data_IF_370286706475
#
_entry.id   IF_370286706475
#
_cell.length_a   1.000
_cell.length_b   1.000
_cell.length_c   1.000
_cell.angle_alpha   90.00
_cell.angle_beta   90.00
_cell.angle_gamma   90.00
#
_symmetry.space_group_name_H-M   'P 1'
#
loop_
_entity.id
_entity.type
_entity.pdbx_description
1 polymer ?
#
# COMPACT_ATOMS: atom_id res chain seq x y z
N UNK A 1 -24.59 -0.16 4.94
CA UNK A 1 -23.62 0.72 5.53
C UNK A 1 -22.25 0.38 5.00
N UNK A 2 -21.68 1.42 4.13
CA UNK A 2 -20.32 1.03 3.64
C UNK A 2 -19.38 0.34 5.39
N UNK A 3 -18.18 -0.12 5.48
CA UNK A 3 -17.29 -1.16 6.37
C UNK A 3 -16.59 -0.92 6.52
N UNK A 4 -15.67 0.36 4.98
CA UNK A 4 -14.69 0.83 4.52
C UNK A 4 -14.29 2.25 5.26
N UNK A 5 -13.13 2.40 5.61
CA UNK A 5 -12.40 2.78 6.36
C UNK A 5 -10.82 3.97 5.71
N UNK A 6 -10.55 4.84 5.54
CA UNK A 6 -9.31 4.86 5.09
C UNK A 6 -8.36 4.80 6.21
N UNK A 7 -6.65 4.49 6.21
CA UNK A 7 -6.22 4.24 6.46
C UNK A 7 -4.60 5.32 5.80
N UNK A 8 -3.70 5.38 6.65
CA UNK A 8 -2.71 5.53 6.29
C UNK A 8 -1.39 4.62 6.57
N UNK A 9 -0.84 4.81 5.17
CA UNK A 9 0.33 3.40 5.14
C UNK A 9 1.66 3.86 5.62
N UNK A 10 2.64 3.80 6.35
CA UNK A 10 3.61 4.27 6.61
C UNK A 10 4.79 3.58 6.49
N UNK A 11 5.84 3.71 6.10
CA UNK A 11 7.03 2.99 6.15
C UNK A 11 7.44 3.49 7.14
N UNK A 12 8.53 2.17 8.17
CA UNK A 12 9.06 1.85 9.42
C UNK A 12 9.99 3.08 9.47
N UNK A 13 10.47 3.65 8.77
CA UNK A 13 10.43 4.94 9.02
C UNK A 13 9.98 6.63 9.34
N UNK A 14 8.63 6.23 8.95
CA UNK A 14 7.91 7.13 9.75
C UNK A 14 7.73 8.17 8.38
N UNK A 15 7.84 7.79 6.65
CA UNK A 15 7.49 8.30 5.98
C UNK A 15 5.95 7.89 5.38
N UNK A 16 5.08 8.90 5.06
CA UNK A 16 3.63 8.55 4.82
C UNK A 16 3.67 8.14 3.18
N UNK A 17 3.37 6.67 2.52
CA UNK A 17 3.53 6.28 1.72
C UNK A 17 2.46 6.14 0.28
N UNK A 18 1.23 5.48 1.43
CA UNK A 18 0.14 6.32 0.59
C UNK A 18 -1.17 6.12 1.83
N UNK A 19 -2.46 6.62 1.40
CA UNK A 19 -3.50 6.50 1.88
C UNK A 19 -4.47 5.02 1.06
N UNK A 20 -5.18 4.27 1.66
CA UNK A 20 -5.70 3.13 0.98
C UNK A 20 -7.22 3.02 1.72
N UNK A 21 -8.21 2.92 0.80
CA UNK A 21 -9.33 2.78 1.28
C UNK A 21 -9.61 1.23 2.07
N UNK A 22 -9.44 0.40 2.71
CA UNK A 22 -9.69 -0.02 3.19
C UNK A 22 -10.94 -0.99 4.02
N UNK A 23 -11.73 -2.27 3.22
CA UNK A 23 -12.96 -2.63 3.38
C UNK A 23 -12.72 -3.78 4.16
N UNK A 24 -13.37 -4.41 5.24
CA UNK A 24 -13.41 -5.40 6.36
C UNK A 24 -12.30 -5.06 7.05
N UNK A 25 -11.76 -6.56 7.74
CA UNK A 25 -11.23 -6.83 8.89
C UNK A 25 -9.92 -7.21 8.99
N UNK A 26 -9.21 -7.04 10.03
CA UNK A 26 -7.95 -7.69 9.62
C UNK A 26 -6.87 -7.31 8.90
N UNK A 27 -5.47 -7.57 9.13
CA UNK A 27 -4.25 -7.02 8.51
C UNK A 27 -4.80 -6.59 7.03
N UNK A 28 -3.89 -5.44 6.73
CA UNK A 28 -3.62 -5.11 5.42
C UNK A 28 -2.31 -5.74 4.92
N UNK A 29 -2.60 -6.73 3.97
CA UNK A 29 -1.33 -7.53 3.44
C UNK A 29 -1.39 -7.35 1.99
N UNK A 30 -2.46 -6.71 1.17
CA UNK A 30 -2.70 -6.49 -0.41
C UNK A 30 -2.94 -5.81 -0.48
N UNK A 31 -2.36 -4.60 -1.45
CA UNK A 31 -3.18 -3.06 -1.43
C UNK A 31 -3.28 -2.94 -2.73
N UNK A 32 -4.80 -3.13 -3.12
CA UNK A 32 -5.38 -3.39 -4.98
C UNK A 32 -5.00 -1.29 -5.01
N UNK A 33 -4.28 -1.05 -6.23
CA UNK A 33 -3.51 -0.22 -6.56
C UNK A 33 -4.92 1.32 -6.97
N UNK A 34 -5.97 0.18 -7.44
CA UNK A 34 -7.31 1.33 -7.70
C UNK A 34 -8.05 2.03 -6.36
N UNK A 35 -7.51 1.26 -5.22
CA UNK A 35 -8.40 1.56 -4.12
C UNK A 35 -7.64 3.11 -3.12
N UNK A 36 -6.30 3.42 -3.60
CA UNK A 36 -5.62 4.16 -3.13
C UNK A 36 -6.09 5.90 -3.54
N UNK A 37 -6.46 6.26 -1.93
CA UNK A 37 -6.86 7.82 -1.96
C UNK A 37 -5.91 8.51 -2.32
N UNK A 38 -4.52 8.30 -1.87
CA UNK A 38 -3.93 9.13 -1.89
C UNK A 38 -2.51 8.32 -2.44
N UNK A 39 -1.52 8.54 -3.04
CA UNK A 39 -0.59 8.06 -3.49
C UNK A 39 1.12 8.93 -3.43
N UNK A 40 1.76 8.48 -3.11
CA UNK A 40 3.00 9.45 -2.21
C UNK A 40 4.17 8.88 -2.68
N UNK A 41 4.01 7.85 -3.10
CA UNK A 41 5.27 6.74 -4.19
C UNK A 41 5.40 6.88 -5.94
N UNK A 42 3.77 7.04 -6.23
CA UNK A 42 3.57 6.24 -7.17
C UNK A 42 3.63 5.37 -7.95
N UNK A 43 2.45 4.38 -6.95
CA UNK A 43 2.17 3.19 -7.12
C UNK A 43 1.79 2.62 -8.65
N UNK A 44 0.58 4.08 -8.79
CA UNK A 44 -0.34 4.20 -9.56
C UNK A 44 0.19 3.83 -11.36
N UNK A 45 1.34 4.46 -11.22
CA UNK A 45 2.56 4.43 -12.65
C UNK A 45 3.79 3.19 -12.63
N UNK A 46 3.26 1.66 -11.68
CA UNK A 46 4.78 0.89 -11.02
C UNK A 46 4.18 -0.46 -12.20
N UNK A 47 4.90 -0.90 -12.38
CA UNK A 47 4.64 -1.82 -13.28
C UNK A 47 4.60 -3.34 -12.80
N UNK A 48 4.26 -4.38 -13.01
CA UNK A 48 4.08 -5.53 -12.43
C UNK A 48 5.25 -6.03 -12.26
N UNK A 49 5.34 -6.62 -10.97
CA UNK A 49 6.40 -7.46 -10.63
C UNK A 49 7.52 -6.75 -10.10
N UNK A 50 7.40 -5.46 -10.26
CA UNK A 50 8.43 -4.05 -9.89
C UNK A 50 8.44 -4.19 -8.64
N UNK A 51 9.46 -4.05 -7.52
CA UNK A 51 9.62 -3.52 -6.03
C UNK A 51 9.81 -2.24 -5.85
N UNK A 52 8.35 -1.43 -5.73
CA UNK A 52 8.74 -0.21 -5.02
C UNK A 52 9.18 0.07 -3.92
N UNK A 53 10.32 1.55 -3.72
CA UNK A 53 10.72 1.27 -2.63
C UNK A 53 10.63 3.00 -2.01
N UNK A 54 10.63 2.86 -0.71
CA UNK A 54 10.61 3.72 0.13
C UNK A 54 10.98 5.32 -0.62
N UNK A 55 10.79 6.40 -0.64
CA UNK A 55 11.45 7.95 -1.17
C UNK A 55 12.38 8.28 -0.07
N UNK A 56 11.99 7.68 0.91
CA UNK A 56 13.14 8.49 2.29
C UNK A 56 14.26 7.47 2.44
N UNK A 57 13.91 6.25 2.74
CA UNK A 57 14.47 5.24 3.64
C UNK A 57 15.12 4.56 2.03
N UNK A 58 14.80 4.03 1.06
CA UNK A 58 15.25 3.23 0.46
C UNK A 58 14.63 1.50 0.33
N UNK A 59 13.83 1.57 1.65
CA UNK A 59 13.60 0.45 1.88
C UNK A 59 11.96 -0.63 0.98
N UNK A 60 13.05 -1.84 0.36
CA UNK A 60 11.73 -2.03 -0.43
C UNK A 60 10.46 -2.68 0.59
N UNK A 61 9.39 -1.87 0.04
CA UNK A 61 7.53 -1.80 0.24
C UNK A 61 7.13 -3.06 -0.09
N UNK A 62 7.50 -4.09 -1.05
CA UNK A 62 6.86 -4.95 -1.49
C UNK A 62 7.26 -5.51 -2.82
N UNK A 63 5.63 -5.94 -3.86
CA UNK A 63 6.31 -6.35 -4.95
C UNK A 63 4.62 -5.83 -5.41
N UNK A 64 4.68 -5.62 -6.82
CA UNK A 64 3.49 -5.41 -7.45
C UNK A 64 3.25 -6.65 -8.47
N UNK A 65 1.65 -7.10 -7.91
CA UNK A 65 1.35 -8.36 -8.77
C UNK A 65 0.00 -8.14 -8.75
N UNK A 66 -0.45 -8.90 -9.64
CA UNK A 66 -1.62 -9.03 -9.86
C UNK A 66 -2.84 -9.85 -9.67
N UNK A 67 -4.01 -9.53 -9.13
CA UNK A 67 -4.48 -10.02 -7.97
C UNK A 67 -6.00 -9.79 -8.47
N UNK A 68 -6.57 -10.91 -9.05
CA UNK A 68 -7.77 -10.56 -9.93
C UNK A 68 -8.28 -9.92 -10.75
N UNK A 69 -6.63 -10.16 -11.90
CA UNK A 69 -6.68 -8.95 -13.15
C UNK A 69 -6.63 -7.11 -12.44
N UNK A 70 -6.23 -7.15 -11.34
CA UNK A 70 -5.70 -5.98 -11.50
C UNK A 70 -4.67 -5.82 -10.21
N UNK A 71 -3.95 -4.72 -10.72
CA UNK A 71 -2.24 -4.48 -9.94
C UNK A 71 -3.28 -4.26 -8.47
N UNK A 72 -1.69 -5.02 -7.68
CA UNK A 72 -2.01 -4.43 -6.84
C UNK A 72 -0.42 -4.77 -5.78
N UNK A 73 -0.54 -4.47 -4.81
CA UNK A 73 0.90 -3.95 -3.90
C UNK A 73 0.87 -5.56 -2.97
N UNK A 74 1.82 -6.35 -2.96
CA UNK A 74 2.17 -7.07 -1.74
C UNK A 74 2.82 -6.55 -0.69
N UNK A 75 2.26 -6.05 0.45
CA UNK A 75 3.22 -5.74 1.70
C UNK A 75 4.15 -6.48 1.87
N UNK A 76 5.52 -5.32 2.26
CA UNK A 76 6.33 -6.31 2.89
C UNK A 76 6.40 -6.14 4.43
N UNK A 77 5.78 -6.96 5.12
CA UNK A 77 5.10 -6.69 6.76
C UNK A 77 6.43 -6.09 7.36
N UNK A 78 7.97 -6.50 7.37
CA UNK A 78 8.73 -6.00 7.90
C UNK A 78 8.78 -4.51 7.94
N UNK A 79 8.49 -3.75 7.06
CA UNK A 79 8.97 -2.72 6.69
C UNK A 79 7.59 -1.50 6.55
N UNK A 80 6.31 -2.17 7.07
CA UNK A 80 5.29 -0.77 6.55
C UNK A 80 4.62 -0.61 8.25
N UNK A 81 4.23 0.18 8.19
CA UNK A 81 3.04 0.46 9.41
C UNK A 81 1.73 0.80 8.83
N UNK A 82 0.53 0.30 9.82
CA UNK A 82 -0.63 1.21 9.03
C UNK A 82 -1.63 1.78 10.09
N UNK A 83 -1.88 2.82 10.47
CA UNK A 83 -2.45 4.02 11.32
C UNK A 83 -4.18 4.13 10.58
N UNK A 84 -4.65 3.34 11.31
CA UNK A 84 -6.14 3.66 11.41
C UNK A 84 -6.23 5.44 11.49
N UNK A 85 -7.13 5.77 10.94
CA UNK A 85 -7.70 7.16 10.99
C UNK A 85 -9.20 7.43 11.65
#
# INVERSE_FOLDING_TARGET
MPSGRIIDVKCCCGYLLFRYYKAGKGRLIKCIISRLTEDFVGLQNAKTFSRPKCPNCGKELGIIMMIHGEPALKLNQGTIETIRL
#
